data_IF_998043289768
#
_entry.id   IF_998043289768
#
_cell.length_a   1.000
_cell.length_b   1.000
_cell.length_c   1.000
_cell.angle_alpha   90.00
_cell.angle_beta   90.00
_cell.angle_gamma   90.00
#
_symmetry.space_group_name_H-M   'P 1'
#
loop_
_entity.id
_entity.type
_entity.pdbx_description
1 polymer ?
#
# COMPACT_ATOMS: atom_id res chain seq x y z
N UNK A 1 -17.04 34.90 -32.36
CA UNK A 1 -16.29 33.80 -31.99
C UNK A 1 -17.46 32.96 -32.71
N UNK A 2 -17.28 31.69 -33.20
CA UNK A 2 -18.13 30.53 -33.84
C UNK A 2 -18.29 29.38 -33.11
N UNK A 3 -19.35 29.12 -33.10
CA UNK A 3 -19.24 27.60 -31.59
C UNK A 3 -20.21 26.70 -32.84
N UNK A 4 -19.54 25.57 -32.90
CA UNK A 4 -20.05 24.14 -33.41
C UNK A 4 -21.55 23.84 -32.83
N UNK A 5 -22.48 23.39 -33.24
CA UNK A 5 -24.03 22.90 -32.61
C UNK A 5 -23.47 21.27 -32.99
N UNK A 6 -22.65 20.65 -33.64
CA UNK A 6 -22.87 19.07 -33.62
C UNK A 6 -22.67 19.15 -35.15
N UNK A 7 -22.56 17.52 -35.05
CA UNK A 7 -22.32 16.70 -36.21
C UNK A 7 -23.41 16.76 -37.15
N UNK A 8 -23.24 17.07 -38.41
CA UNK A 8 -24.34 16.87 -39.10
C UNK A 8 -24.64 15.54 -39.53
N UNK A 9 -24.30 14.42 -39.24
CA UNK A 9 -24.88 13.24 -38.82
C UNK A 9 -25.54 13.07 -37.72
N UNK A 10 -25.90 13.68 -37.14
CA UNK A 10 -26.56 13.30 -35.88
C UNK A 10 -27.48 14.51 -35.41
N UNK A 11 -27.14 15.82 -36.14
CA UNK A 11 -28.45 16.91 -35.91
C UNK A 11 -29.21 16.88 -36.76
N UNK A 12 -30.45 17.12 -36.77
CA UNK A 12 -31.04 17.25 -37.60
C UNK A 12 -31.39 18.98 -37.92
N UNK A 13 -31.59 19.42 -39.38
CA UNK A 13 -32.01 21.19 -39.26
C UNK A 13 -32.83 21.35 -38.58
N UNK A 14 -34.15 21.06 -38.36
CA UNK A 14 -34.98 21.84 -36.69
C UNK A 14 -34.33 21.69 -35.42
N UNK A 15 -33.48 20.88 -35.36
CA UNK A 15 -32.82 20.66 -33.79
C UNK A 15 -31.70 21.57 -33.85
N UNK A 16 -30.84 21.43 -35.08
CA UNK A 16 -30.19 22.67 -35.33
C UNK A 16 -29.95 24.24 -35.03
N UNK A 17 -31.52 24.65 -35.92
CA UNK A 17 -32.50 25.68 -35.52
C UNK A 17 -32.66 26.14 -33.91
N UNK A 18 -33.35 24.90 -33.31
CA UNK A 18 -33.91 24.76 -31.25
C UNK A 18 -32.57 25.40 -31.08
N UNK A 19 -31.07 24.73 -31.12
CA UNK A 19 -29.77 24.99 -30.53
C UNK A 19 -29.68 26.31 -30.79
N UNK A 20 -29.68 26.90 -32.36
CA UNK A 20 -29.37 27.95 -32.56
C UNK A 20 -30.00 29.27 -31.26
N UNK A 21 -31.35 29.52 -31.20
CA UNK A 21 -31.94 30.07 -30.49
C UNK A 21 -31.82 29.58 -29.39
N UNK A 22 -31.46 28.63 -28.73
CA UNK A 22 -31.33 28.78 -27.07
C UNK A 22 -29.90 29.31 -26.92
N UNK A 23 -29.06 28.65 -27.57
CA UNK A 23 -27.76 29.97 -27.72
C UNK A 23 -27.63 31.22 -27.49
N UNK A 24 -28.67 31.82 -28.72
CA UNK A 24 -28.98 33.30 -29.12
C UNK A 24 -29.39 34.25 -27.73
N UNK A 25 -30.25 33.44 -26.68
CA UNK A 25 -30.88 33.85 -25.81
C UNK A 25 -29.81 33.94 -24.44
N UNK A 26 -29.14 33.15 -24.73
CA UNK A 26 -27.63 32.89 -23.58
C UNK A 26 -27.29 33.94 -23.99
N UNK A 27 -26.54 34.53 -25.05
CA UNK A 27 -26.18 36.02 -25.56
C UNK A 27 -26.70 36.94 -24.98
N UNK A 28 -28.09 37.27 -25.65
CA UNK A 28 -28.85 37.81 -24.95
C UNK A 28 -28.62 38.48 -23.37
N UNK A 29 -28.93 37.19 -22.68
CA UNK A 29 -28.44 37.27 -21.27
C UNK A 29 -27.41 38.05 -21.03
N UNK A 30 -26.29 38.47 -21.84
CA UNK A 30 -25.07 38.88 -21.55
C UNK A 30 -24.21 37.58 -21.56
N UNK A 31 -24.93 36.55 -21.39
CA UNK A 31 -23.62 34.98 -21.49
C UNK A 31 -22.99 34.73 -22.57
N UNK A 32 -21.49 34.43 -22.39
CA UNK A 32 -20.87 33.55 -23.40
C UNK A 32 -21.25 32.70 -23.77
N UNK A 33 -22.40 31.73 -24.31
CA UNK A 33 -22.62 30.20 -24.74
C UNK A 33 -21.36 28.99 -24.75
N UNK A 34 -20.19 29.38 -25.39
CA UNK A 34 -19.29 29.01 -24.75
C UNK A 34 -18.81 28.73 -23.75
N UNK A 35 -18.81 29.56 -22.97
CA UNK A 35 -18.16 29.46 -21.59
C UNK A 35 -19.64 28.77 -20.68
N UNK A 36 -20.27 29.15 -20.83
CA UNK A 36 -21.42 28.29 -20.23
C UNK A 36 -21.44 26.78 -20.29
N UNK A 37 -21.50 26.41 -21.87
CA UNK A 37 -21.24 25.04 -22.35
C UNK A 37 -19.96 24.38 -21.70
N UNK A 38 -18.91 25.07 -21.80
CA UNK A 38 -17.53 24.98 -20.87
C UNK A 38 -17.90 24.86 -19.47
N UNK A 39 -18.47 25.15 -18.42
CA UNK A 39 -18.44 25.55 -17.38
C UNK A 39 -19.64 24.21 -16.76
N UNK A 40 -20.89 23.82 -17.96
CA UNK A 40 -21.67 22.88 -17.75
C UNK A 40 -20.95 21.78 -18.23
N UNK A 41 -19.88 21.08 -18.52
CA UNK A 41 -19.09 20.01 -18.97
C UNK A 41 -18.21 19.67 -17.43
N UNK A 42 -17.35 20.89 -17.24
CA UNK A 42 -16.83 20.87 -16.13
C UNK A 42 -17.53 20.76 -14.51
N UNK A 43 -18.79 21.28 -14.81
CA UNK A 43 -19.87 20.58 -13.42
C UNK A 43 -20.20 19.23 -13.32
N UNK A 44 -20.70 19.08 -14.88
CA UNK A 44 -20.54 17.60 -15.32
C UNK A 44 -19.59 16.71 -14.53
N UNK A 45 -18.48 16.74 -15.00
CA UNK A 45 -17.08 16.14 -14.83
C UNK A 45 -17.16 15.87 -13.27
N UNK A 46 -17.28 16.81 -12.56
CA UNK A 46 -17.46 17.37 -11.32
C UNK A 46 -17.85 16.33 -10.55
N UNK A 47 -19.34 16.20 -11.32
CA UNK A 47 -20.30 15.52 -10.30
C UNK A 47 -20.54 14.12 -10.58
N UNK A 48 -19.95 13.69 -12.11
CA UNK A 48 -19.44 12.03 -12.01
C UNK A 48 -18.16 11.66 -10.92
N UNK A 49 -17.17 12.81 -10.89
CA UNK A 49 -15.61 12.49 -10.28
C UNK A 49 -16.41 11.98 -8.47
N UNK A 50 -17.71 12.82 -8.23
CA UNK A 50 -18.38 13.06 -7.14
C UNK A 50 -18.63 11.24 -6.50
N UNK A 51 -19.34 11.03 -7.99
CA UNK A 51 -20.15 9.31 -7.58
C UNK A 51 -18.94 8.26 -7.73
N UNK A 52 -17.45 8.59 -7.58
CA UNK A 52 -16.47 7.16 -7.58
C UNK A 52 -16.68 6.75 -6.43
N UNK A 53 -16.93 5.36 -6.17
CA UNK A 53 -17.18 4.74 -4.89
C UNK A 53 -15.67 4.35 -4.21
N UNK A 54 -15.60 4.18 -3.08
CA UNK A 54 -14.07 4.11 -2.17
C UNK A 54 -13.64 2.88 -2.91
N UNK A 55 -14.29 1.93 -3.37
CA UNK A 55 -13.40 0.73 -4.05
C UNK A 55 -12.27 1.60 -5.46
N UNK A 56 -13.15 1.48 -5.60
CA UNK A 56 -12.57 2.52 -7.30
C UNK A 56 -11.59 3.15 -7.04
N UNK A 57 -11.43 4.60 -6.26
CA UNK A 57 -10.55 4.85 -5.34
C UNK A 57 -9.17 4.70 -4.88
N UNK A 58 -9.73 3.47 -4.13
CA UNK A 58 -8.94 2.43 -3.42
C UNK A 58 -8.19 1.70 -4.66
N UNK A 59 -8.77 1.56 -5.60
CA UNK A 59 -7.67 0.35 -6.35
C UNK A 59 -6.84 1.09 -7.67
N UNK A 60 -7.13 2.33 -7.73
CA UNK A 60 -6.32 3.61 -8.54
C UNK A 60 -5.33 4.48 -7.08
N UNK A 61 -6.08 4.44 -6.49
CA UNK A 61 -4.54 4.74 -4.94
C UNK A 61 -3.09 3.69 -5.19
N UNK A 62 -3.82 2.04 -5.86
CA UNK A 62 -2.88 1.59 -5.00
C UNK A 62 -2.16 1.01 -6.22
N UNK A 63 -2.89 1.60 -7.57
CA UNK A 63 -2.21 1.65 -8.59
C UNK A 63 -0.78 2.13 -8.89
N UNK A 64 -1.39 3.49 -8.51
CA UNK A 64 -0.57 4.61 -8.55
C UNK A 64 0.71 4.49 -7.86
N UNK A 65 0.22 4.34 -6.44
CA UNK A 65 1.43 3.56 -5.32
C UNK A 65 2.62 2.41 -5.68
N UNK A 66 1.43 1.36 -6.68
CA UNK A 66 2.49 0.47 -6.63
C UNK A 66 4.03 0.37 -7.04
N UNK A 67 3.84 1.33 -7.80
CA UNK A 67 5.16 1.55 -8.36
C UNK A 67 6.51 2.07 -7.83
N UNK A 68 5.65 2.63 -6.61
CA UNK A 68 7.18 3.14 -5.56
C UNK A 68 7.69 2.00 -4.74
N UNK A 69 6.63 0.81 -4.35
CA UNK A 69 6.93 0.29 -3.53
C UNK A 69 7.51 -1.53 -4.05
N UNK A 70 9.32 -1.57 -3.52
CA UNK A 70 10.13 -2.35 -3.82
C UNK A 70 9.41 -3.85 -3.61
N UNK A 71 8.05 -4.00 -2.67
CA UNK A 71 8.12 -5.32 -2.72
C UNK A 71 6.20 -5.63 -3.34
N UNK A 72 6.55 -6.52 -4.27
CA UNK A 72 4.25 -6.55 -4.45
C UNK A 72 3.82 -6.75 -3.58
N UNK A 73 4.42 -7.99 -2.53
CA UNK A 73 3.72 -7.82 -1.46
C UNK A 73 3.04 -7.11 -0.75
N UNK A 74 3.74 -5.81 -1.02
CA UNK A 74 3.15 -4.74 0.05
C UNK A 74 1.80 -3.93 -0.53
N UNK A 75 1.68 -3.94 -2.34
CA UNK A 75 0.31 -3.40 -2.61
C UNK A 75 -0.81 -4.54 -2.36
N UNK A 76 0.03 -6.43 -2.46
CA UNK A 76 -1.27 -7.28 -1.84
C UNK A 76 -2.01 -7.14 -0.58
N UNK A 77 -0.56 -6.73 0.15
CA UNK A 77 -1.71 -6.33 2.06
C UNK A 77 -2.06 -5.22 2.26
N UNK A 78 -1.78 -4.58 1.07
CA UNK A 78 -3.37 -3.31 0.83
C UNK A 78 -4.31 -3.96 0.47
N UNK A 79 -4.50 -4.55 -0.74
CA UNK A 79 -5.79 -4.95 -1.27
C UNK A 79 -6.39 -5.71 -0.79
N UNK A 80 -6.09 -6.66 -0.07
CA UNK A 80 -6.17 -7.99 1.16
C UNK A 80 -7.27 -7.45 2.34
N UNK A 81 -6.11 -6.60 3.20
CA UNK A 81 -7.09 -5.09 3.99
C UNK A 81 -8.20 -4.38 3.67
N UNK A 82 -7.95 -4.05 3.09
CA UNK A 82 -8.71 -3.35 2.52
C UNK A 82 -10.53 -4.06 2.23
N UNK A 83 -10.49 -4.94 1.19
CA UNK A 83 -11.01 -5.90 0.85
C UNK A 83 -11.83 -7.02 2.43
N UNK A 84 -11.09 -6.98 3.21
CA UNK A 84 -11.25 -7.56 4.40
C UNK A 84 -12.20 -6.87 5.42
N UNK A 85 -11.99 -5.40 5.67
CA UNK A 85 -12.31 -4.52 6.40
C UNK A 85 -12.81 -3.15 6.15
N UNK A 86 -12.60 -2.95 4.94
CA UNK A 86 -13.20 -1.35 4.28
C UNK A 86 -14.23 -1.64 3.44
N UNK A 87 -13.99 -2.36 2.38
CA UNK A 87 -14.90 -3.10 1.41
C UNK A 87 -16.14 -2.83 1.71
N UNK A 88 -16.26 -3.91 2.77
CA UNK A 88 -17.58 -4.23 2.89
C UNK A 88 -19.04 -3.70 3.76
N UNK A 89 -18.25 -2.33 3.96
CA UNK A 89 -18.81 -0.99 4.52
C UNK A 89 -19.01 0.17 4.09
N UNK A 90 -17.73 0.34 3.30
CA UNK A 90 -17.03 1.64 2.52
C UNK A 90 -17.19 1.27 0.73
N UNK A 91 -17.14 0.38 0.41
CA UNK A 91 -16.72 -0.57 -1.03
C UNK A 91 -17.42 0.33 -2.19
N UNK A 92 -18.95 0.40 -2.01
CA UNK A 92 -19.60 0.57 -2.83
C UNK A 92 -20.11 2.38 -2.53
N UNK A 93 -20.24 2.54 -1.48
CA UNK A 93 -20.34 4.07 -1.21
C UNK A 93 -19.25 5.26 -2.21
N UNK A 94 -19.89 6.19 -2.79
CA UNK A 94 -19.52 7.50 -3.19
C UNK A 94 -18.22 8.17 -1.92
N UNK A 95 -17.07 8.04 -2.31
CA UNK A 95 -15.82 8.67 -1.30
C UNK A 95 -16.66 9.68 -0.48
N UNK A 96 -17.20 11.19 -1.37
CA UNK A 96 -17.92 12.04 -0.65
C UNK A 96 -18.92 11.60 0.25
N UNK A 97 -19.70 10.64 0.74
CA UNK A 97 -20.51 10.07 1.20
C UNK A 97 -20.02 9.51 2.88
N UNK A 98 -18.49 9.29 3.27
CA UNK A 98 -17.98 8.53 4.25
C UNK A 98 -17.43 9.92 4.88
N UNK A 99 -18.39 9.09 6.04
CA UNK A 99 -18.27 9.85 7.27
C UNK A 99 -17.61 8.95 8.56
N UNK A 100 -17.17 9.76 9.11
CA UNK A 100 -16.93 9.45 10.63
C UNK A 100 -17.09 8.45 10.89
N UNK A 101 -18.87 8.15 11.84
CA UNK A 101 -19.55 7.14 11.80
C UNK A 101 -18.79 6.32 10.92
N UNK A 102 -19.00 5.89 9.41
CA UNK A 102 -18.87 4.79 8.91
C UNK A 102 -17.43 4.19 9.09
N UNK A 103 -16.57 5.40 9.52
CA UNK A 103 -15.11 4.69 9.34
C UNK A 103 -15.09 4.04 10.87
N UNK A 104 -15.71 4.60 11.92
CA UNK A 104 -15.96 4.06 13.27
C UNK A 104 -16.78 2.72 12.69
N UNK A 105 -17.58 2.17 12.27
CA UNK A 105 -18.04 1.16 12.13
C UNK A 105 -16.77 0.28 11.51
N UNK A 106 -15.62 0.32 10.80
CA UNK A 106 -15.06 -0.53 10.12
C UNK A 106 -13.84 -0.79 11.47
N UNK A 107 -13.75 0.44 11.62
CA UNK A 107 -12.78 0.44 13.00
C UNK A 107 -12.83 -0.19 14.37
N UNK A 108 -13.86 -0.03 14.80
CA UNK A 108 -14.36 -0.31 15.88
C UNK A 108 -14.31 -1.98 16.14
N UNK A 109 -14.57 -2.52 15.55
CA UNK A 109 -14.69 -4.39 16.08
C UNK A 109 -13.24 -4.76 16.36
N UNK A 110 -12.90 -4.36 15.65
CA UNK A 110 -11.16 -4.54 15.34
C UNK A 110 -9.83 -3.93 15.98
N UNK A 111 -10.67 -2.71 16.86
CA UNK A 111 -9.58 -1.26 17.38
C UNK A 111 -8.77 -2.08 18.24
N UNK A 112 -9.14 -2.62 19.54
CA UNK A 112 -9.17 -3.36 20.60
C UNK A 112 -8.39 -5.06 20.24
N UNK A 113 -9.16 -5.59 19.51
CA UNK A 113 -8.60 -7.41 18.94
C UNK A 113 -7.48 -7.38 18.13
N UNK A 114 -7.24 -6.38 17.34
CA UNK A 114 -6.52 -6.93 16.23
C UNK A 114 -5.96 -4.91 16.42
N UNK A 115 -5.23 -4.60 17.21
CA UNK A 115 -4.85 -2.97 17.08
C UNK A 115 -4.13 -2.43 15.97
N UNK A 116 -3.47 -3.41 15.53
CA UNK A 116 -2.13 -3.13 14.81
C UNK A 116 -2.62 -3.44 13.34
N UNK A 117 -3.44 -4.23 12.66
CA UNK A 117 -4.29 -4.28 11.65
C UNK A 117 -5.09 -3.20 11.84
N UNK A 118 -5.99 -2.87 13.01
CA UNK A 118 -6.62 -1.14 12.73
C UNK A 118 -6.39 -0.36 12.63
N UNK A 119 -4.73 -0.03 13.31
CA UNK A 119 -4.35 1.28 12.87
C UNK A 119 -4.06 1.16 11.14
N UNK A 120 -3.97 0.04 10.69
CA UNK A 120 -3.01 0.03 9.26
C UNK A 120 -3.84 -0.20 8.39
N UNK A 121 -5.37 -0.39 8.44
CA UNK A 121 -6.51 -0.35 7.89
C UNK A 121 -6.78 1.20 7.91
N UNK A 122 -6.83 2.23 9.38
CA UNK A 122 -7.16 3.17 9.34
C UNK A 122 -6.17 4.08 8.35
N UNK A 123 -4.82 3.39 8.17
CA UNK A 123 -4.26 4.66 7.42
C UNK A 123 -4.09 3.96 6.09
N UNK A 124 -4.76 3.08 5.67
CA UNK A 124 -5.07 3.26 4.20
C UNK A 124 -6.58 3.55 3.91
N UNK A 125 -7.27 3.70 4.59
CA UNK A 125 -8.50 4.80 4.34
C UNK A 125 -8.26 5.79 4.35
N UNK A 126 -7.44 6.74 5.55
CA UNK A 126 -6.48 8.23 5.58
C UNK A 126 -5.95 8.27 4.15
N UNK A 127 -4.95 7.36 4.03
CA UNK A 127 -4.73 7.58 2.79
C UNK A 127 -4.88 7.52 1.09
N UNK A 128 -6.37 6.77 0.86
CA UNK A 128 -7.33 6.23 0.11
C UNK A 128 -8.20 8.00 0.01
N UNK A 129 -8.92 8.42 1.05
CA UNK A 129 -9.05 9.47 0.64
C UNK A 129 -8.74 10.75 0.66
N UNK A 130 -7.13 10.93 1.08
CA UNK A 130 -6.23 12.39 0.57
C UNK A 130 -5.99 11.89 -0.94
N UNK A 131 -6.09 10.93 -1.20
CA UNK A 131 -5.55 10.65 -2.80
C UNK A 131 -6.89 11.08 -3.88
N UNK A 132 -7.83 10.93 -3.25
CA UNK A 132 -9.13 11.18 -3.54
C UNK A 132 -9.68 12.99 -3.43
N UNK A 133 -9.17 13.26 -2.07
CA UNK A 133 -8.91 14.71 -2.36
C UNK A 133 -7.76 15.41 -3.01
N UNK A 134 -7.08 14.69 -3.18
CA UNK A 134 -5.63 15.57 -4.35
C UNK A 134 -6.21 15.58 -6.05
N UNK A 135 -7.01 14.45 -6.29
CA UNK A 135 -7.89 14.51 -7.35
C UNK A 135 -9.25 15.17 -7.54
N UNK A 136 -9.62 15.86 -6.53
CA UNK A 136 -10.94 16.68 -6.77
C UNK A 136 -12.22 15.83 -6.39
N UNK A 137 -11.83 14.41 -6.14
CA UNK A 137 -12.74 13.89 -6.50
C UNK A 137 -14.16 14.15 -5.22
N UNK A 138 -13.15 14.37 -3.71
CA UNK A 138 -14.05 14.54 -2.83
C UNK A 138 -13.82 15.81 -2.40
N UNK A 139 -13.94 16.81 -1.21
CA UNK A 139 -13.85 18.18 -0.42
C UNK A 139 -13.61 18.34 1.15
N UNK A 140 -12.87 19.15 1.66
CA UNK A 140 -13.60 18.96 3.36
C UNK A 140 -12.26 18.06 4.38
N UNK A 141 -12.28 17.86 5.34
CA UNK A 141 -11.27 17.17 6.31
C UNK A 141 -11.95 15.90 6.18
N UNK A 142 -10.98 14.97 5.90
CA UNK A 142 -9.95 13.58 6.19
C UNK A 142 -11.10 13.28 7.30
N UNK A 143 -12.31 12.11 7.20
CA UNK A 143 -12.76 11.34 8.16
C UNK A 143 -11.94 10.23 8.77
N UNK A 144 -10.96 9.46 8.25
CA UNK A 144 -9.81 8.87 9.08
C UNK A 144 -8.89 9.59 9.41
N UNK A 145 -8.57 10.44 9.24
CA UNK A 145 -7.58 11.44 10.37
C UNK A 145 -7.49 10.92 11.55
N UNK A 146 -6.49 10.77 12.52
CA UNK A 146 -6.26 10.21 13.76
C UNK A 146 -5.99 11.19 14.42
N UNK A 147 -4.84 12.02 14.75
CA UNK A 147 -4.44 13.08 15.07
C UNK A 147 -5.98 14.67 15.26
N UNK A 148 -6.20 14.59 16.68
CA UNK A 148 -7.31 15.77 16.57
C UNK A 148 -8.60 15.58 15.78
N UNK A 149 -9.15 14.56 15.45
CA UNK A 149 -10.39 13.47 15.21
C UNK A 149 -10.31 12.25 15.92
N UNK A 150 -9.76 11.47 15.07
CA UNK A 150 -10.57 9.87 15.96
C UNK A 150 -9.72 9.55 17.05
N UNK A 151 -8.75 10.29 17.59
CA UNK A 151 -7.93 10.27 18.69
C UNK A 151 -9.37 10.78 20.07
N UNK A 152 -10.23 11.05 19.60
CA UNK A 152 -11.32 11.95 20.72
C UNK A 152 -12.45 10.79 21.16
N UNK A 153 -12.46 10.22 20.21
CA UNK A 153 -13.31 8.99 19.56
C UNK A 153 -12.32 7.64 20.35
N UNK A 154 -12.09 7.24 19.76
CA UNK A 154 -11.46 5.66 19.53
C UNK A 154 -10.03 5.51 21.08
N UNK A 155 -10.09 4.74 21.76
CA UNK A 155 -9.47 4.76 23.01
C UNK A 155 -8.05 4.47 22.27
N UNK A 156 -6.89 5.21 23.10
CA UNK A 156 -5.44 5.01 22.77
C UNK A 156 -5.07 2.84 23.16
N UNK A 157 -5.03 2.45 21.67
CA UNK A 157 -4.86 1.43 22.01
C UNK A 157 -3.53 0.84 22.56
N UNK A 158 -2.16 2.07 22.70
CA UNK A 158 -1.37 2.01 23.89
C UNK A 158 -1.20 1.47 24.83
N UNK A 159 -2.53 1.84 25.52
CA UNK A 159 -2.65 1.96 27.09
C UNK A 159 -3.89 0.66 27.56
N UNK A 160 -4.27 -0.22 26.41
CA UNK A 160 -5.50 -1.00 26.49
C UNK A 160 -4.46 -2.67 26.20
N UNK A 161 -3.38 -2.40 25.02
CA UNK A 161 -2.92 -4.11 25.16
C UNK A 161 -1.27 -3.55 24.93
N UNK A 162 -0.67 -3.92 26.12
CA UNK A 162 0.58 -3.92 26.35
C UNK A 162 1.37 -4.86 25.29
N UNK A 163 2.05 -4.50 23.84
CA UNK A 163 2.62 -5.33 23.31
C UNK A 163 3.75 -6.62 23.93
N UNK A 164 2.91 -7.69 23.58
CA UNK A 164 3.55 -9.38 23.70
C UNK A 164 4.42 -9.78 22.57
N UNK A 165 6.02 -9.62 22.72
CA UNK A 165 6.74 -9.76 21.90
C UNK A 165 6.21 -11.53 21.91
N UNK A 166 7.19 -11.93 20.94
CA UNK A 166 6.56 -13.30 20.68
C UNK A 166 8.02 -13.72 22.05
N UNK A 167 7.61 -15.22 22.39
CA UNK A 167 9.01 -15.74 22.62
C UNK A 167 10.23 -16.04 22.13
N UNK A 168 11.34 -15.34 22.89
CA UNK A 168 12.61 -16.12 22.13
C UNK A 168 13.21 -16.68 22.92
N UNK A 169 14.29 -17.42 22.50
CA UNK A 169 15.24 -18.36 22.91
C UNK A 169 16.23 -17.85 23.90
N UNK A 170 15.85 -17.92 25.28
CA UNK A 170 17.19 -17.00 26.38
C UNK A 170 18.77 -17.44 25.41
N UNK A 171 19.61 -16.48 25.65
CA UNK A 171 20.59 -16.56 24.94
C UNK A 171 21.53 -17.63 25.78
N UNK A 172 21.07 -17.75 27.14
CA UNK A 172 21.93 -19.18 27.37
C UNK A 172 21.57 -20.47 27.22
N UNK A 173 20.34 -20.88 26.57
CA UNK A 173 20.24 -21.89 25.46
C UNK A 173 20.67 -22.20 24.13
N UNK A 174 21.23 -21.37 24.10
CA UNK A 174 22.07 -20.88 22.47
C UNK A 174 22.43 -22.28 22.28
N UNK A 175 23.49 -22.63 22.90
CA UNK A 175 24.75 -23.27 23.12
C UNK A 175 24.07 -25.16 23.14
N UNK A 176 23.15 -25.08 23.78
CA UNK A 176 22.26 -26.53 24.01
C UNK A 176 21.84 -26.57 22.15
N UNK A 177 21.08 -25.32 21.90
CA UNK A 177 20.24 -25.36 20.24
C UNK A 177 21.05 -25.56 19.61
N UNK A 178 22.02 -24.87 19.33
CA UNK A 178 23.04 -25.40 18.06
C UNK A 178 23.31 -26.67 18.20
N UNK A 179 23.67 -27.31 19.59
CA UNK A 179 24.75 -28.47 19.67
C UNK A 179 23.21 -29.83 18.47
N UNK A 180 21.77 -29.44 19.23
CA UNK A 180 20.59 -30.16 19.00
C UNK A 180 20.71 -29.64 17.08
N UNK A 181 20.90 -28.30 17.13
CA UNK A 181 20.39 -27.86 15.21
C UNK A 181 21.40 -28.99 14.49
N UNK A 182 22.63 -29.24 14.77
CA UNK A 182 24.02 -29.81 14.30
C UNK A 182 23.55 -31.10 14.05
N UNK A 183 22.35 -32.20 14.60
CA UNK A 183 22.28 -33.57 14.50
C UNK A 183 21.11 -33.31 13.66
N UNK A 184 20.70 -32.12 12.82
CA UNK A 184 19.16 -32.45 11.96
C UNK A 184 20.46 -32.18 10.89
N UNK A 185 19.98 -32.52 9.40
CA UNK A 185 20.04 -33.33 8.14
C UNK A 185 19.51 -31.56 7.44
N UNK A 186 20.08 -31.77 6.42
CA UNK A 186 19.18 -30.86 5.12
C UNK A 186 19.48 -29.17 5.24
N UNK A 187 19.47 -28.41 4.25
CA UNK A 187 19.66 -27.57 3.92
C UNK A 187 18.97 -26.30 4.76
N UNK A 188 17.99 -26.47 5.54
CA UNK A 188 17.68 -25.53 6.54
C UNK A 188 18.06 -25.52 7.87
N UNK A 189 18.54 -26.85 8.27
CA UNK A 189 19.41 -26.93 9.37
C UNK A 189 20.77 -25.98 9.49
N UNK A 190 21.16 -26.42 8.46
CA UNK A 190 22.72 -25.60 7.95
C UNK A 190 22.44 -23.88 7.62
N UNK A 191 21.28 -23.43 6.61
CA UNK A 191 20.62 -21.97 6.59
C UNK A 191 20.66 -21.65 7.75
N UNK A 192 19.46 -22.21 9.18
CA UNK A 192 19.61 -21.82 10.39
C UNK A 192 20.57 -21.39 11.19
N UNK A 193 21.37 -22.66 11.17
CA UNK A 193 23.16 -22.26 12.12
C UNK A 193 23.90 -20.96 11.34
N UNK A 194 23.42 -21.12 9.76
CA UNK A 194 24.40 -19.89 9.21
C UNK A 194 23.69 -18.31 9.73
N UNK A 195 22.30 -17.84 9.38
CA UNK A 195 21.55 -16.91 9.96
C UNK A 195 21.70 -16.57 11.23
N UNK A 196 22.61 -17.64 12.52
CA UNK A 196 22.32 -17.43 13.79
C UNK A 196 24.00 -16.44 13.33
N UNK A 197 24.42 -17.25 12.98
CA UNK A 197 26.07 -16.95 13.16
C UNK A 197 26.63 -15.71 12.79
N UNK A 198 25.34 -15.21 11.18
CA UNK A 198 25.86 -13.86 10.85
C UNK A 198 24.86 -12.89 11.30
N UNK A 199 24.01 -12.99 11.91
CA UNK A 199 22.72 -12.19 12.17
C UNK A 199 22.02 -11.65 11.23
N UNK A 200 22.11 -12.45 9.97
CA UNK A 200 21.42 -11.65 8.80
C UNK A 200 19.78 -11.73 8.46
N UNK A 201 19.45 -11.51 8.10
CA UNK A 201 17.63 -11.68 7.94
C UNK A 201 17.25 -13.05 7.06
N UNK A 202 16.10 -13.49 7.54
CA UNK A 202 15.25 -15.01 6.81
C UNK A 202 15.67 -14.00 5.37
N UNK A 203 15.25 -13.10 4.99
CA UNK A 203 15.13 -13.36 3.41
C UNK A 203 16.53 -13.09 2.91
N UNK A 204 17.48 -12.26 3.28
CA UNK A 204 19.11 -12.41 3.05
C UNK A 204 19.12 -13.87 2.86
N UNK A 205 19.44 -14.72 3.61
CA UNK A 205 19.69 -16.07 3.69
C UNK A 205 19.09 -17.13 2.73
N UNK A 206 17.46 -16.64 2.15
CA UNK A 206 17.07 -17.50 1.09
C UNK A 206 18.12 -16.99 0.07
N UNK A 207 18.11 -15.92 0.07
CA UNK A 207 17.85 -15.45 -1.54
C UNK A 207 19.67 -14.84 -1.46
N UNK A 208 20.32 -15.33 -0.85
CA UNK A 208 21.97 -15.52 -0.88
C UNK A 208 22.40 -16.37 -2.22
N UNK A 209 23.25 -15.50 -3.39
CA UNK A 209 24.05 -15.55 -4.14
C UNK A 209 25.81 -16.20 -4.20
N UNK A 210 26.49 -17.11 -4.49
CA UNK A 210 27.88 -17.86 -4.43
C UNK A 210 28.66 -16.52 -4.45
N UNK A 211 27.82 -15.55 -5.55
CA UNK A 211 28.66 -14.61 -6.19
C UNK A 211 28.92 -13.25 -5.10
N UNK A 212 28.24 -13.36 -3.89
CA UNK A 212 28.13 -12.57 -2.91
C UNK A 212 29.16 -12.85 -1.38
N UNK A 213 29.83 -14.05 -1.99
CA UNK A 213 30.66 -14.82 -0.88
C UNK A 213 31.58 -14.70 -1.68
N UNK A 214 33.16 -14.30 -0.71
CA UNK A 214 34.73 -14.19 -0.73
C UNK A 214 35.02 -15.07 0.83
N UNK A 215 34.98 -16.41 0.02
CA UNK A 215 35.33 -17.25 0.72
C UNK A 215 37.02 -17.19 1.74
N UNK A 216 37.60 -16.22 0.48
CA UNK A 216 38.76 -16.27 0.88
C UNK A 216 39.19 -14.72 2.15
N UNK A 217 38.73 -13.61 1.74
CA UNK A 217 38.28 -12.77 2.95
C UNK A 217 37.74 -12.75 3.89
N UNK A 218 36.72 -14.01 3.97
CA UNK A 218 35.70 -14.49 5.14
C UNK A 218 34.90 -13.42 5.02
N UNK A 219 34.24 -12.80 3.86
CA UNK A 219 33.30 -11.92 3.60
C UNK A 219 32.04 -12.25 3.03
N UNK A 220 31.01 -11.75 3.61
CA UNK A 220 29.71 -12.10 2.14
C UNK A 220 29.23 -10.48 2.26
N UNK A 221 29.12 -10.39 1.13
CA UNK A 221 28.82 -9.00 0.87
C UNK A 221 27.26 -8.88 -0.19
N UNK A 222 26.42 -8.27 0.98
CA UNK A 222 24.48 -8.38 0.54
C UNK A 222 24.97 -6.95 -0.62
N UNK A 223 24.35 -7.17 -2.10
CA UNK A 223 24.31 -5.60 -2.48
C UNK A 223 23.20 -5.22 -2.14
N UNK A 224 23.19 -3.53 -2.54
CA UNK A 224 22.28 -2.89 -1.98
C UNK A 224 21.03 -3.04 -2.42
N UNK A 225 20.56 -3.60 -3.65
CA UNK A 225 19.13 -3.86 -3.95
C UNK A 225 18.40 -4.89 -3.37
N UNK A 226 19.26 -5.80 -2.54
CA UNK A 226 18.55 -6.66 -1.47
C UNK A 226 18.19 -6.11 -0.56
N UNK A 227 19.15 -5.45 0.29
CA UNK A 227 18.92 -4.65 1.50
C UNK A 227 17.88 -3.99 1.70
N UNK A 228 16.78 -3.82 3.03
CA UNK A 228 15.84 -2.85 3.61
C UNK A 228 16.51 -1.70 3.23
N UNK A 229 17.67 -1.50 3.46
CA UNK A 229 18.16 0.00 4.01
C UNK A 229 18.42 1.09 2.46
N UNK A 230 18.78 -0.19 1.36
CA UNK A 230 19.00 0.06 0.11
C UNK A 230 21.02 0.72 0.03
N UNK A 231 21.37 0.28 1.15
CA UNK A 231 23.15 0.26 1.40
C UNK A 231 23.80 -1.40 1.08
N UNK A 232 25.02 -1.50 0.45
CA UNK A 232 25.54 -2.52 0.89
C UNK A 232 25.97 -2.88 1.94
N UNK A 233 26.01 -4.59 2.35
CA UNK A 233 26.15 -4.48 3.67
C UNK A 233 27.13 -5.79 3.57
N UNK A 234 28.00 -5.74 4.37
CA UNK A 234 29.41 -6.37 4.59
C UNK A 234 29.52 -7.56 5.69
N UNK A 235 29.14 -8.43 5.83
CA UNK A 235 29.16 -9.79 6.99
C UNK A 235 30.29 -10.04 6.98
N UNK A 236 31.19 -9.95 8.13
CA UNK A 236 32.26 -11.18 8.15
C UNK A 236 31.66 -12.09 8.75
N UNK A 237 32.52 -13.74 7.97
CA UNK A 237 32.12 -14.56 8.05
C UNK A 237 33.06 -15.23 9.43
N UNK A 238 32.60 -15.86 10.19
CA UNK A 238 33.11 -17.14 11.11
C UNK A 238 33.57 -18.11 10.57
N UNK A 239 34.84 -18.74 11.32
CA UNK A 239 35.26 -20.47 10.79
C UNK A 239 34.09 -21.23 10.40
N UNK A 240 33.46 -21.24 11.41
CA UNK A 240 32.01 -22.02 11.53
C UNK A 240 30.94 -21.67 10.07
N UNK A 241 31.04 -20.66 9.70
CA UNK A 241 30.09 -20.00 9.01
C UNK A 241 30.96 -20.12 7.41
N UNK A 242 32.06 -20.27 7.74
CA UNK A 242 32.47 -21.05 6.28
C UNK A 242 32.51 -22.30 5.61
N UNK A 243 33.21 -22.97 7.25
CA UNK A 243 32.81 -24.40 7.05
C UNK A 243 31.28 -24.89 6.49
N UNK A 244 30.45 -24.14 6.88
CA UNK A 244 28.81 -24.41 6.06
C UNK A 244 28.87 -24.26 4.65
N UNK A 245 29.46 -23.06 4.58
CA UNK A 245 29.44 -22.86 2.55
C UNK A 245 30.14 -23.76 2.05
N UNK A 246 31.76 -24.26 2.57
CA UNK A 246 32.09 -25.47 2.06
C UNK A 246 31.21 -26.47 1.48
N UNK A 247 30.60 -26.71 3.05
CA UNK A 247 29.97 -28.09 2.63
C UNK A 247 28.91 -27.97 1.93
N UNK A 248 28.27 -27.29 1.95
CA UNK A 248 27.34 -26.62 0.65
C UNK A 248 27.68 -26.99 -0.90
N UNK A 249 29.04 -26.53 -0.85
CA UNK A 249 29.18 -26.11 -2.26
C UNK A 249 29.95 -27.27 -2.87
N UNK A 250 30.67 -28.26 -2.23
CA UNK A 250 30.82 -29.23 -2.17
C UNK A 250 29.94 -30.73 -2.72
N UNK A 251 28.77 -30.19 -2.40
CA UNK A 251 27.33 -30.77 -2.32
C UNK A 251 26.56 -30.14 -3.86
N UNK A 252 27.55 -29.59 -4.39
CA UNK A 252 26.38 -29.10 -5.77
C UNK A 252 26.83 -29.93 -7.14
N UNK A 253 25.58 -30.81 -7.29
CA UNK A 253 25.98 -31.20 -8.83
C UNK A 253 26.37 -30.17 -9.52
N UNK A 254 27.02 -30.73 -10.53
CA UNK A 254 27.68 -29.76 -11.63
C UNK A 254 26.25 -29.16 -12.57
#
# INVERSE_FOLDING_TARGET
REMGLGSLSFIGLAEARQLAVENQRIVISGKDPIEERKQSQIKKQLEQSRNLTFKEIAEACIASKSHEWKNAKHAQQWSNSLKAYAFPILGSLPIAEISTDLILKVLEPIWISKAETASRVRQRIETVWDYGKARNYVSGENPARLKGHLDKVLSKTAKVKRVRHFPALPYSEISSFISELRTRSGYSALGLEFLILTAARTGEIIGAKWSEMNLEKAIWTIPSDRMKAGAEHRVPLSYRAIEILKSINSNRNP
#
